data_IF_836543550311
#
_entry.id   IF_836543550311
#
_cell.length_a   1.000
_cell.length_b   1.000
_cell.length_c   1.000
_cell.angle_alpha   90.00
_cell.angle_beta   90.00
_cell.angle_gamma   90.00
#
_symmetry.space_group_name_H-M   'P 1'
#
loop_
_entity.id
_entity.type
_entity.pdbx_description
1 polymer ?
#
# COMPACT_ATOMS: atom_id res chain seq x y z
N UNK A 1 -23.03 7.47 16.89
CA UNK A 1 -22.84 6.15 16.41
C UNK A 1 -20.82 6.22 16.42
N UNK A 2 -20.43 4.96 16.86
CA UNK A 2 -19.10 4.67 16.76
C UNK A 2 -18.48 4.43 15.34
N UNK A 3 -18.67 4.90 14.01
CA UNK A 3 -18.67 4.44 12.57
C UNK A 3 -16.81 4.06 12.82
N UNK A 4 -16.12 2.94 13.51
CA UNK A 4 -15.03 2.61 13.18
C UNK A 4 -13.95 3.02 11.71
N UNK A 5 -12.63 3.66 12.08
CA UNK A 5 -12.07 3.80 11.26
C UNK A 5 -12.11 3.12 9.79
N UNK A 6 -12.22 3.67 8.87
CA UNK A 6 -12.08 2.36 7.69
C UNK A 6 -10.65 2.02 7.54
N UNK A 7 -9.94 1.01 7.52
CA UNK A 7 -8.71 0.32 7.14
C UNK A 7 -8.35 0.66 5.81
N UNK A 8 -6.92 1.65 5.66
CA UNK A 8 -6.11 1.97 4.22
C UNK A 8 -5.04 1.40 4.62
N UNK A 9 -4.91 0.05 3.30
CA UNK A 9 -3.35 -0.35 3.30
C UNK A 9 -3.06 0.02 2.49
N UNK A 10 -1.38 0.67 2.40
CA UNK A 10 -0.79 1.22 1.72
C UNK A 10 0.85 0.27 1.42
N UNK A 11 0.76 -0.60 0.53
CA UNK A 11 2.03 -0.95 0.25
C UNK A 11 3.41 0.27 -0.58
N UNK A 12 4.12 0.05 0.41
CA UNK A 12 5.51 1.00 0.54
C UNK A 12 6.77 0.47 -0.07
N UNK A 13 7.71 1.05 -0.80
CA UNK A 13 8.74 0.19 -1.35
C UNK A 13 9.65 1.26 -2.37
N UNK A 14 11.02 1.31 -2.46
CA UNK A 14 11.90 1.33 -3.70
C UNK A 14 11.11 1.01 -4.99
N UNK A 15 10.95 1.37 -6.31
CA UNK A 15 11.30 0.80 -7.73
C UNK A 15 11.65 -0.29 -7.61
N UNK A 16 11.04 -1.28 -7.85
CA UNK A 16 11.72 -2.62 -8.32
C UNK A 16 11.59 -3.69 -7.24
N UNK A 17 11.11 -3.09 -5.93
CA UNK A 17 10.25 -3.86 -4.58
C UNK A 17 9.74 -4.85 -4.87
N UNK A 18 8.61 -5.03 -6.18
CA UNK A 18 7.72 -5.80 -6.23
C UNK A 18 6.47 -5.98 -5.86
N UNK A 19 5.81 -4.41 -5.31
CA UNK A 19 4.75 -4.17 -4.64
C UNK A 19 3.64 -4.45 -5.63
N UNK A 20 3.43 -4.14 -7.11
CA UNK A 20 2.66 -4.50 -7.87
C UNK A 20 2.48 -6.09 -7.99
N UNK A 21 3.51 -6.76 -7.78
CA UNK A 21 3.25 -8.15 -8.01
C UNK A 21 2.92 -8.83 -6.33
N UNK A 22 3.33 -8.36 -5.27
CA UNK A 22 2.89 -8.37 -4.20
C UNK A 22 1.50 -8.30 -4.15
N UNK A 23 0.97 -7.13 -4.55
CA UNK A 23 -0.66 -6.90 -4.95
C UNK A 23 -1.43 -7.81 -5.63
N UNK A 24 -1.13 -8.00 -7.30
CA UNK A 24 -1.42 -9.03 -7.66
C UNK A 24 -1.53 -10.17 -6.94
N UNK A 25 -0.65 -10.63 -6.52
CA UNK A 25 -0.30 -12.23 -5.30
C UNK A 25 -1.33 -12.34 -3.85
N UNK A 26 -1.35 -10.80 -3.71
CA UNK A 26 -2.75 -11.15 -2.76
C UNK A 26 -4.04 -11.30 -2.93
N UNK A 27 -4.42 -10.38 -4.20
CA UNK A 27 -5.74 -10.85 -5.09
C UNK A 27 -6.04 -11.47 -5.62
N UNK A 28 -5.04 -12.53 -5.96
CA UNK A 28 -4.57 -13.89 -7.32
C UNK A 28 -5.37 -13.05 -8.53
N UNK A 29 -5.03 -12.03 -8.80
CA UNK A 29 -5.50 -11.03 -10.10
C UNK A 29 -4.03 -10.39 -11.00
N UNK A 30 -4.15 -10.70 -11.96
CA UNK A 30 -3.23 -10.06 -13.31
C UNK A 30 -3.07 -8.55 -13.25
N UNK A 31 -4.38 -7.95 -13.29
CA UNK A 31 -5.20 -6.73 -13.38
C UNK A 31 -5.78 -6.38 -12.42
N UNK A 32 -5.93 -4.89 -12.31
CA UNK A 32 -6.64 -4.13 -11.49
C UNK A 32 -7.22 -3.13 -12.30
N UNK A 33 -8.70 -3.18 -12.93
CA UNK A 33 -9.40 -2.23 -13.84
C UNK A 33 -9.76 -1.53 -13.00
N UNK A 34 -10.45 -0.44 -13.09
CA UNK A 34 -10.88 0.65 -12.46
C UNK A 34 -12.19 0.25 -12.39
N UNK A 35 -11.77 -0.47 -10.97
CA UNK A 35 -13.45 -1.40 -10.25
C UNK A 35 -13.88 0.17 -9.58
N UNK A 36 -15.39 -0.26 -10.11
CA UNK A 36 -16.52 0.62 -9.29
C UNK A 36 -16.99 -0.15 -7.87
N UNK A 37 -16.74 -1.73 -7.83
CA UNK A 37 -17.31 -2.08 -6.74
C UNK A 37 -15.57 -2.26 -6.05
N UNK A 38 -16.17 -3.36 -4.73
CA UNK A 38 -15.52 -3.71 -4.01
C UNK A 38 -15.28 -5.13 -4.84
N UNK A 39 -13.77 -5.28 -4.46
CA UNK A 39 -12.90 -6.90 -4.85
C UNK A 39 -12.96 -7.82 -3.50
N UNK A 40 -13.19 -8.96 -3.53
CA UNK A 40 -12.77 -10.21 -2.25
C UNK A 40 -11.61 -10.85 -2.88
N UNK A 41 -10.99 -10.70 -1.68
CA UNK A 41 -9.56 -11.98 -1.83
C UNK A 41 -10.12 -12.86 -0.82
N UNK A 42 -10.50 -14.18 -1.28
CA UNK A 42 -10.39 -15.87 -0.58
C UNK A 42 -9.47 -16.39 0.60
N UNK A 43 -8.27 -14.93 0.58
CA UNK A 43 -7.63 -14.93 1.80
C UNK A 43 -8.15 -14.23 3.05
N UNK A 44 -8.52 -13.19 2.73
CA UNK A 44 -9.67 -12.32 3.67
C UNK A 44 -10.88 -12.57 3.69
N UNK A 45 -11.33 -13.70 3.13
CA UNK A 45 -12.67 -13.96 3.62
C UNK A 45 -14.00 -13.03 2.85
N UNK A 46 -14.50 -12.43 3.65
CA UNK A 46 -16.08 -12.11 2.59
C UNK A 46 -15.60 -10.39 3.09
N UNK A 47 -14.38 -9.70 3.00
CA UNK A 47 -14.05 -8.56 3.71
C UNK A 47 -13.57 -7.68 1.84
N UNK A 48 -14.40 -6.75 1.85
CA UNK A 48 -14.28 -6.04 0.51
C UNK A 48 -13.30 -5.37 0.80
N UNK A 49 -12.41 -4.93 -0.57
CA UNK A 49 -11.12 -4.15 -0.93
C UNK A 49 -11.76 -3.12 -2.39
N UNK A 50 -11.35 -2.07 -2.07
CA UNK A 50 -11.21 -1.32 -3.05
C UNK A 50 -9.80 -1.24 -3.29
N UNK A 51 -9.26 -1.78 -4.37
CA UNK A 51 -7.65 -1.21 -5.42
C UNK A 51 -7.47 -0.34 -6.06
N UNK A 52 -7.01 0.84 -5.70
CA UNK A 52 -6.52 1.69 -6.15
C UNK A 52 -4.76 1.84 -6.97
N UNK A 53 -4.69 1.03 -8.04
CA UNK A 53 -4.14 0.63 -8.80
C UNK A 53 -3.72 1.83 -9.53
N UNK A 54 -2.14 2.08 -9.95
CA UNK A 54 -1.74 3.75 -10.71
C UNK A 54 -0.76 2.82 -11.79
N UNK A 55 -1.33 2.79 -12.92
CA UNK A 55 0.13 2.50 -13.96
C UNK A 55 1.51 3.19 -13.81
N UNK A 56 2.59 2.32 -13.60
CA UNK A 56 3.94 3.28 -13.46
C UNK A 56 4.48 3.90 -14.47
N UNK A 57 3.64 4.06 -15.85
CA UNK A 57 4.20 4.43 -16.69
C UNK A 57 4.80 5.98 -17.33
N UNK A 58 4.13 6.82 -16.02
CA UNK A 58 4.84 8.74 -15.44
C UNK A 58 3.45 8.88 -15.18
N UNK A 59 3.17 8.82 -13.11
CA UNK A 59 2.39 9.84 -12.88
C UNK A 59 3.17 10.62 -12.03
N UNK A 60 3.19 12.27 -11.84
CA UNK A 60 3.28 13.11 -11.02
C UNK A 60 2.33 12.77 -10.26
N UNK A 61 3.19 13.24 -8.63
CA UNK A 61 2.47 12.36 -7.50
C UNK A 61 1.08 13.62 -7.30
N UNK A 62 1.05 14.42 -7.56
CA UNK A 62 -0.12 15.23 -7.86
C UNK A 62 -1.36 14.45 -8.96
N UNK A 63 -1.21 14.20 -9.83
CA UNK A 63 -1.66 12.88 -10.63
C UNK A 63 -2.88 11.98 -9.31
N UNK A 64 -1.19 11.18 -9.11
CA UNK A 64 -1.56 9.88 -8.39
C UNK A 64 -2.36 10.62 -6.96
N UNK A 65 -2.24 11.52 -6.27
CA UNK A 65 -2.80 11.83 -5.26
C UNK A 65 -4.81 12.20 -5.57
N UNK A 66 -5.10 12.87 -6.65
CA UNK A 66 -5.97 13.39 -6.98
C UNK A 66 -6.74 11.88 -7.83
N UNK A 67 -6.08 10.86 -8.38
CA UNK A 67 -6.71 9.52 -8.73
C UNK A 67 -7.02 9.02 -6.93
N UNK A 68 -6.19 9.34 -5.97
CA UNK A 68 -6.50 8.72 -4.69
C UNK A 68 -7.91 8.92 -4.32
N UNK A 69 -7.68 10.48 -3.97
CA UNK A 69 -8.59 11.32 -3.81
C UNK A 69 -10.51 11.06 -4.44
N UNK A 70 -10.15 11.04 -5.85
CA UNK A 70 -11.59 10.44 -6.84
C UNK A 70 -12.37 9.26 -6.54
N UNK A 71 -11.29 8.29 -6.07
CA UNK A 71 -11.93 6.86 -6.29
C UNK A 71 -12.43 6.71 -4.63
N UNK A 72 -11.62 7.25 -3.47
CA UNK A 72 -11.73 7.45 -1.87
C UNK A 72 -13.41 8.17 -1.92
N UNK A 73 -13.38 9.50 -2.75
CA UNK A 73 -14.49 9.95 -2.65
C UNK A 73 -15.50 9.31 -3.15
N UNK A 74 -15.47 7.90 -4.34
CA UNK A 74 -16.79 7.62 -4.60
C UNK A 74 -17.37 6.61 -4.08
N UNK A 75 -16.16 6.46 -3.23
CA UNK A 75 -16.34 5.32 -2.11
C UNK A 75 -16.87 5.80 -0.68
N UNK A 76 -17.10 6.83 -0.06
CA UNK A 76 -17.36 7.09 1.34
C UNK A 76 -18.51 6.18 1.47
N UNK A 77 -19.13 5.77 1.51
CA UNK A 77 -20.22 5.31 2.26
C UNK A 77 -20.51 3.12 1.20
N UNK A 78 -19.24 3.31 0.83
CA UNK A 78 -18.39 1.41 0.62
C UNK A 78 -18.38 0.98 1.41
N UNK A 79 -19.11 0.33 2.29
CA UNK A 79 -18.02 -0.48 3.50
C UNK A 79 -16.98 -1.13 2.93
N UNK A 80 -15.90 -0.80 2.65
CA UNK A 80 -14.69 -1.93 2.07
C UNK A 80 -13.59 -0.84 2.67
N UNK A 81 -12.43 -1.76 3.05
CA UNK A 81 -10.83 -1.43 3.04
C UNK A 81 -10.33 -0.72 1.55
N UNK A 82 -9.22 0.15 1.90
CA UNK A 82 -8.86 0.42 1.32
C UNK A 82 -7.52 -0.23 0.76
N UNK A 83 -6.68 -0.06 -0.86
CA UNK A 83 -5.55 -1.01 -0.52
C UNK A 83 -4.87 0.27 -2.35
N UNK A 84 -3.46 0.35 -1.70
CA UNK A 84 -3.05 1.65 -2.13
C UNK A 84 -1.36 1.18 -2.69
N UNK A 85 -0.54 1.23 -3.84
CA UNK A 85 0.64 1.06 -3.79
C UNK A 85 1.17 2.43 -4.16
N UNK A 86 2.43 3.05 -2.65
CA UNK A 86 3.09 4.14 -3.17
C UNK A 86 4.91 3.48 -3.59
N UNK A 87 5.54 5.00 -4.25
CA UNK A 87 6.91 4.48 -4.20
C UNK A 87 7.31 4.94 -3.48
N UNK A 88 8.41 4.99 -2.60
CA UNK A 88 9.18 5.91 -1.48
C UNK A 88 10.18 6.81 -2.28
N UNK A 89 10.15 7.70 -2.75
CA UNK A 89 10.98 8.89 -3.27
C UNK A 89 10.30 9.55 -1.92
N UNK A 90 11.12 10.75 -1.86
CA UNK A 90 11.48 11.73 -0.94
C UNK A 90 12.45 12.79 -0.73
N UNK A 91 12.34 13.23 -2.01
CA UNK A 91 13.62 13.74 -2.71
C UNK A 91 13.36 15.80 -3.12
N UNK A 92 12.19 15.71 -3.14
CA UNK A 92 11.34 16.98 -3.71
C UNK A 92 10.80 16.32 -5.20
N UNK A 93 10.96 16.05 -5.78
CA UNK A 93 11.08 16.13 -7.37
C UNK A 93 9.35 15.50 -7.41
N UNK A 94 8.72 15.70 -9.01
CA UNK A 94 7.27 15.09 -9.12
C UNK A 94 6.86 13.98 -8.61
N UNK A 95 7.71 13.05 -8.04
CA UNK A 95 7.48 12.04 -7.77
C UNK A 95 7.44 11.93 -6.12
N UNK A 96 7.81 12.58 -5.52
CA UNK A 96 8.21 13.21 -3.89
C UNK A 96 6.62 12.63 -3.59
N UNK A 97 6.33 11.72 -2.06
CA UNK A 97 5.17 10.65 -1.94
C UNK A 97 5.01 11.64 -0.84
N UNK A 98 5.49 13.08 -0.27
CA UNK A 98 5.36 13.58 0.77
C UNK A 98 3.50 14.23 0.78
N UNK A 99 3.41 15.02 -0.46
CA UNK A 99 2.16 15.03 -0.59
C UNK A 99 0.64 14.42 -0.47
N UNK A 100 0.94 12.88 -0.84
CA UNK A 100 -0.26 12.21 -0.42
C UNK A 100 0.16 11.09 1.03
N UNK A 101 1.18 11.72 1.59
CA UNK A 101 1.99 11.20 3.13
C UNK A 101 1.07 12.09 4.39
N UNK A 102 0.81 13.59 3.39
CA UNK A 102 0.13 14.41 4.17
C UNK A 102 -1.52 14.21 4.18
N UNK A 103 -1.79 13.82 3.14
CA UNK A 103 -3.44 13.20 2.94
C UNK A 103 -3.71 12.51 3.84
N UNK A 104 -2.83 11.50 4.08
CA UNK A 104 -3.37 10.36 4.52
C UNK A 104 -3.25 10.83 6.00
N UNK A 105 -2.39 11.44 6.89
CA UNK A 105 -2.09 11.94 7.88
C UNK A 105 -3.30 12.64 8.64
N UNK A 106 -4.01 13.50 7.52
CA UNK A 106 -5.59 14.24 7.44
C UNK A 106 -6.34 13.32 6.85
N UNK A 107 -6.57 12.50 6.53
CA UNK A 107 -7.35 11.39 6.79
C UNK A 107 -8.00 11.04 7.44
N UNK A 108 -9.42 10.61 8.04
CA UNK A 108 -10.21 9.85 8.64
C UNK A 108 -10.06 8.16 9.01
N UNK A 109 -8.98 7.82 7.67
CA UNK A 109 -8.82 6.14 7.79
C UNK A 109 -7.82 6.01 8.73
N UNK A 110 -7.59 4.62 9.15
CA UNK A 110 -6.76 3.60 9.83
C UNK A 110 -5.88 3.04 8.84
N UNK A 111 -4.39 3.76 9.10
CA UNK A 111 -3.76 3.60 7.57
C UNK A 111 -2.55 2.88 8.45
N UNK A 112 -2.28 2.00 7.69
CA UNK A 112 -1.21 0.91 7.77
C UNK A 112 -0.18 0.84 6.34
N UNK A 113 0.96 1.07 6.53
CA UNK A 113 1.83 1.14 5.76
C UNK A 113 2.76 -0.54 5.72
N UNK A 114 2.27 -0.88 4.98
CA UNK A 114 3.43 -2.14 4.54
C UNK A 114 4.70 -2.08 3.68
N UNK A 115 5.15 -2.04 4.30
CA UNK A 115 6.80 -1.26 3.96
C UNK A 115 7.37 -2.71 3.50
N UNK A 116 8.10 -2.80 2.29
CA UNK A 116 8.77 -4.28 1.45
C UNK A 116 10.11 -3.34 1.29
N UNK A 117 11.04 -3.76 2.33
CA UNK A 117 12.33 -3.17 2.33
C UNK A 117 12.96 -3.84 1.37
N UNK A 118 13.13 -4.58 0.40
CA UNK A 118 14.33 -5.20 -0.44
C UNK A 118 13.49 -5.24 -1.51
N UNK A 119 14.61 -4.75 -2.58
CA UNK A 119 14.12 -4.75 -3.99
C UNK A 119 14.10 -6.57 -4.50
N UNK A 120 13.08 -6.69 -5.98
CA UNK A 120 13.22 -8.04 -6.28
C UNK A 120 13.69 -8.29 -6.92
N UNK A 121 14.52 -7.55 -8.37
CA UNK A 121 15.79 -7.80 -8.41
C UNK A 121 17.09 -7.16 -8.62
N UNK A 122 17.10 -6.14 -7.96
CA UNK A 122 18.57 -5.58 -6.89
C UNK A 122 18.83 -6.14 -5.65
N UNK A 123 20.19 -5.80 -5.60
CA UNK A 123 20.70 -5.70 -4.20
C UNK A 123 20.95 -4.88 -3.49
N UNK A 124 19.07 -4.04 -3.16
CA UNK A 124 18.62 -3.23 -2.98
C UNK A 124 18.17 -3.06 -1.88
N UNK A 125 18.17 -2.46 -0.76
CA UNK A 125 17.35 -2.74 0.48
C UNK A 125 16.76 -1.17 0.67
N UNK A 126 15.76 -0.75 1.46
CA UNK A 126 15.40 0.73 1.81
C UNK A 126 16.63 1.54 2.89
N UNK A 127 17.33 2.08 2.83
CA UNK A 127 18.48 2.87 3.67
C UNK A 127 17.25 2.65 4.89
N UNK A 128 18.13 2.85 6.48
CA UNK A 128 17.46 3.74 7.37
C UNK A 128 17.18 4.32 7.57
N UNK A 129 18.13 5.57 7.10
CA UNK A 129 17.93 6.93 6.71
C UNK A 129 16.45 7.03 5.73
N UNK A 130 15.80 6.58 5.34
CA UNK A 130 15.14 6.49 4.35
C UNK A 130 13.62 6.16 5.22
N UNK A 131 13.78 5.22 5.87
CA UNK A 131 13.25 4.44 6.58
C UNK A 131 12.66 5.73 7.77
N UNK A 132 13.55 6.59 8.35
CA UNK A 132 13.64 6.87 9.54
C UNK A 132 12.80 8.65 8.54
N UNK A 133 13.34 9.18 7.46
CA UNK A 133 12.63 10.26 6.85
C UNK A 133 10.93 9.70 6.52
N UNK A 134 10.91 8.65 5.97
CA UNK A 134 9.90 8.37 6.36
C UNK A 134 8.52 8.64 7.56
N UNK A 135 9.26 7.95 8.47
CA UNK A 135 8.60 7.63 9.88
C UNK A 135 8.47 9.37 10.08
N UNK A 136 9.38 10.22 10.06
CA UNK A 136 8.80 11.50 10.26
C UNK A 136 7.91 11.82 9.66
N UNK A 137 7.47 11.77 7.85
CA UNK A 137 6.51 12.07 7.90
C UNK A 137 5.36 11.38 7.79
N UNK A 138 4.81 10.20 8.53
CA UNK A 138 3.84 9.53 8.95
C UNK A 138 3.49 9.89 10.13
N UNK A 139 2.72 10.95 10.60
CA UNK A 139 1.88 11.39 11.54
C UNK A 139 0.91 10.99 11.93
N UNK A 140 0.22 9.66 11.36
CA UNK A 140 -0.91 9.31 11.81
C UNK A 140 -1.38 7.85 11.16
N UNK A 141 -1.01 7.15 11.41
CA UNK A 141 -0.86 5.53 11.10
C UNK A 141 -0.05 4.64 11.31
N UNK A 142 0.28 3.42 11.06
CA UNK A 142 1.15 2.53 11.71
C UNK A 142 2.19 1.83 10.83
N UNK A 143 3.21 1.66 11.02
CA UNK A 143 4.08 1.40 9.44
C UNK A 143 4.77 -0.42 10.23
N UNK A 144 4.84 -0.89 9.25
CA UNK A 144 4.63 -2.54 9.46
C UNK A 144 6.44 -2.90 8.19
N UNK A 145 7.46 -3.13 8.93
CA UNK A 145 8.34 -3.15 8.07
C UNK A 145 8.53 -5.26 7.48
N UNK A 146 8.68 -5.17 6.12
CA UNK A 146 9.15 -6.89 5.86
C UNK A 146 10.20 -6.47 5.23
N UNK A 147 11.19 -6.61 5.90
CA UNK A 147 13.18 -7.07 5.78
C UNK A 147 13.68 -7.74 5.10
N UNK A 148 12.65 -8.88 5.14
CA UNK A 148 12.97 -10.14 4.39
C UNK A 148 13.79 -9.33 3.28
N UNK A 149 14.95 -10.59 2.86
CA UNK A 149 15.91 -10.29 1.43
C UNK A 149 15.20 -11.00 0.24
N UNK A 150 14.46 -10.81 -0.47
CA UNK A 150 13.49 -11.15 -1.84
C UNK A 150 14.34 -11.34 -2.83
N UNK A 151 15.63 -10.58 -3.32
CA UNK A 151 16.25 -10.60 -4.81
C UNK A 151 16.48 -11.66 -5.04
N UNK A 152 15.55 -12.02 -6.72
CA UNK A 152 15.99 -13.23 -7.41
C UNK A 152 15.70 -14.31 -6.38
N UNK A 153 14.98 -14.29 -5.68
CA UNK A 153 13.93 -15.67 -5.15
C UNK A 153 12.54 -15.43 -4.72
N UNK A 154 12.18 -16.36 -5.63
CA UNK A 154 10.16 -16.91 -5.66
C UNK A 154 10.19 -17.10 -4.53
N UNK A 155 11.44 -18.08 -4.04
CA UNK A 155 10.64 -18.61 -2.20
C UNK A 155 10.51 -17.28 -1.36
N UNK A 156 11.95 -16.94 -1.21
CA UNK A 156 11.21 -15.82 -0.33
C UNK A 156 10.45 -14.66 -0.53
N UNK A 157 10.23 -14.33 -2.13
CA UNK A 157 8.93 -13.54 -2.26
C UNK A 157 7.70 -14.21 -1.74
N UNK A 158 7.62 -15.51 -2.07
CA UNK A 158 6.22 -15.94 -1.35
C UNK A 158 6.24 -15.65 0.12
N UNK A 159 7.03 -15.88 0.82
CA UNK A 159 7.18 -16.12 2.02
C UNK A 159 6.79 -14.96 2.80
N UNK A 160 7.55 -13.39 1.86
CA UNK A 160 7.25 -12.54 2.29
C UNK A 160 5.46 -11.58 2.17
N UNK A 161 5.02 -12.33 1.04
CA UNK A 161 3.64 -11.68 1.27
C UNK A 161 2.37 -12.85 1.06
N UNK A 162 3.36 -13.97 2.23
CA UNK A 162 2.25 -14.96 3.18
C UNK A 162 2.65 -14.18 4.71
N UNK A 163 3.52 -13.15 4.98
CA UNK A 163 4.23 -12.34 5.81
C UNK A 163 3.05 -11.55 5.48
N UNK A 164 3.06 -10.55 5.07
CA UNK A 164 2.27 -9.43 4.66
C UNK A 164 0.34 -10.08 4.80
N UNK A 165 0.18 -10.95 3.73
CA UNK A 165 -0.92 -11.44 4.41
C UNK A 165 -1.57 -11.84 5.76
N UNK A 166 -0.66 -12.49 6.52
CA UNK A 166 -0.96 -12.34 8.32
C UNK A 166 -1.31 -11.05 8.61
N UNK A 167 -0.04 -10.19 8.49
CA UNK A 167 -0.62 -8.98 8.91
C UNK A 167 -2.06 -8.39 8.65
N UNK A 168 -1.91 -8.13 7.50
CA UNK A 168 -3.68 -7.74 6.94
C UNK A 168 -4.51 -8.01 7.31
N UNK A 169 -4.35 -9.92 7.52
CA UNK A 169 -6.12 -10.26 8.27
C UNK A 169 -5.64 -10.24 9.63
N UNK A 170 -5.37 -10.07 10.70
CA UNK A 170 -5.23 -9.68 12.00
C UNK A 170 -5.41 -7.98 11.57
N UNK A 171 -4.69 -7.00 11.02
CA UNK A 171 -5.75 -5.81 11.01
C UNK A 171 -6.92 -6.06 10.58
N UNK A 172 -7.08 -6.53 9.56
CA UNK A 172 -8.87 -6.79 9.22
C UNK A 172 -9.61 -7.39 10.15
N UNK A 173 -9.26 -7.74 11.67
CA UNK A 173 -9.66 -8.73 12.43
C UNK A 173 -10.53 -7.27 13.82
N UNK A 174 -9.61 -6.53 13.66
CA UNK A 174 -9.47 -5.29 14.77
C UNK A 174 -10.42 -4.44 14.60
N UNK A 175 -11.16 -4.27 15.44
CA UNK A 175 -12.51 -3.08 14.84
C UNK A 175 -12.11 -1.73 15.33
#
# INVERSE_FOLDING_TARGET
MNISPRKLFVIVGYPHTGKKVTLQTLFRRKGFFPFKRPIKAAQFGNKGFIVINISDHNHRTEDYLARIKAVMASHTETPASFMVIISLVLDGSIRDVKPVLQYFNQSGFDVHYLVLCSSMYEKKVISEANIELFRQHVSKGQIHLFDKLVTQSTLRFRERVEEVTKVIDVLLATR
#
